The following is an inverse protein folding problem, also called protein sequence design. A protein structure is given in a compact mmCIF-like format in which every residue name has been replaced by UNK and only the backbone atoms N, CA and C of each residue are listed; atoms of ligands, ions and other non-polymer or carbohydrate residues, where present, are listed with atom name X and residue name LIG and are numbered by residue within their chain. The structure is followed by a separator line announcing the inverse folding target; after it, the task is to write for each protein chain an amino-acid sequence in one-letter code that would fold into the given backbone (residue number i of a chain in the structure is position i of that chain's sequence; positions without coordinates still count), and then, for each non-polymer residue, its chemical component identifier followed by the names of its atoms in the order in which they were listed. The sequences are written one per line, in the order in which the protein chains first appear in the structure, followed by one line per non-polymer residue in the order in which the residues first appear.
data_IF_148829939247
#
_entry.id   IF_148829939247
#
_cell.length_a   1.000
_cell.length_b   1.000
_cell.length_c   1.000
_cell.angle_alpha   90.00
_cell.angle_beta   90.00
_cell.angle_gamma   90.00
#
_symmetry.space_group_name_H-M   'P 1'
#
loop_
_entity.id
_entity.type
_entity.pdbx_description
1 polymer ?
#
# COMPACT_ATOMS: atom_id res chain seq x y z
N UNK A 1 8.94 -19.81 -23.15
CA UNK A 1 9.96 -20.27 -22.20
C UNK A 1 9.14 -19.95 -20.62
N UNK A 2 8.82 -20.67 -19.96
CA UNK A 2 8.10 -20.43 -18.47
C UNK A 2 8.94 -19.87 -17.51
N UNK A 3 7.52 -19.04 -17.31
CA UNK A 3 8.30 -17.78 -16.07
C UNK A 3 8.61 -18.43 -14.57
N UNK A 4 9.31 -18.35 -14.28
CA UNK A 4 9.41 -19.59 -13.06
C UNK A 4 9.20 -18.92 -11.76
N UNK A 5 7.95 -19.04 -11.25
CA UNK A 5 7.64 -18.74 -10.33
C UNK A 5 8.24 -18.43 -8.99
N UNK A 6 8.87 -17.51 -8.14
CA UNK A 6 9.35 -17.74 -6.88
C UNK A 6 8.81 -17.36 -6.05
N UNK A 7 8.95 -18.49 -4.87
CA UNK A 7 8.04 -18.53 -3.30
C UNK A 7 8.77 -17.45 -2.57
N UNK A 8 8.40 -16.83 -2.18
CA UNK A 8 8.92 -15.70 -1.51
C UNK A 8 8.25 -15.80 0.26
N UNK A 9 8.78 -15.70 1.57
CA UNK A 9 8.17 -15.58 2.23
C UNK A 9 8.28 -14.12 3.03
N UNK A 10 7.07 -13.82 3.52
CA UNK A 10 6.93 -12.35 3.87
C UNK A 10 6.44 -12.36 4.76
N UNK A 11 6.45 -11.15 5.56
CA UNK A 11 5.89 -10.98 6.98
C UNK A 11 5.06 -9.63 7.19
N UNK A 12 3.93 -10.03 7.07
CA UNK A 12 3.00 -8.50 7.26
C UNK A 12 2.14 -8.70 8.58
N UNK A 13 2.38 -7.76 9.36
CA UNK A 13 1.82 -7.47 10.52
C UNK A 13 2.00 -8.54 11.57
N UNK A 14 3.10 -9.54 11.40
CA UNK A 14 3.21 -10.03 12.14
C UNK A 14 3.25 -11.99 11.82
N UNK A 15 2.40 -12.11 10.84
CA UNK A 15 2.06 -13.08 10.31
C UNK A 15 2.88 -13.22 8.65
N UNK A 16 3.16 -14.84 8.76
CA UNK A 16 4.25 -14.86 7.74
C UNK A 16 3.02 -15.44 6.39
N UNK A 17 3.67 -15.47 5.60
CA UNK A 17 2.81 -15.72 4.17
C UNK A 17 3.77 -16.20 2.84
N UNK A 18 3.71 -17.36 2.48
CA UNK A 18 4.15 -17.57 1.62
C UNK A 18 3.92 -16.95 0.08
N UNK A 19 4.56 -15.99 -0.56
CA UNK A 19 3.88 -15.94 -1.70
C UNK A 19 4.91 -16.22 -2.90
N UNK A 20 3.28 -16.70 -4.28
CA UNK A 20 4.38 -17.05 -5.43
C UNK A 20 4.37 -15.76 -6.33
N UNK A 21 5.16 -15.65 -6.61
CA UNK A 21 5.85 -14.07 -7.18
C UNK A 21 6.45 -14.02 -8.88
N UNK A 22 5.58 -13.95 -9.69
CA UNK A 22 7.03 -13.44 -11.17
C UNK A 22 8.31 -12.56 -10.69
N UNK A 23 8.11 -11.96 -9.71
CA UNK A 23 9.01 -10.52 -9.68
C UNK A 23 10.21 -11.31 -9.15
N UNK A 24 11.59 -10.90 -8.71
CA UNK A 24 12.30 -10.95 -8.11
C UNK A 24 12.09 -11.52 -6.48
N UNK A 25 12.86 -11.89 -5.94
CA UNK A 25 12.52 -11.91 -4.56
C UNK A 25 12.45 -10.92 -3.87
N UNK A 26 13.38 -9.82 -4.40
CA UNK A 26 13.91 -8.52 -3.52
C UNK A 26 12.55 -7.57 -3.76
N UNK A 27 12.12 -7.74 -5.21
CA UNK A 27 11.30 -6.96 -5.46
C UNK A 27 9.72 -7.53 -4.17
N UNK A 28 9.53 -8.43 -4.35
CA UNK A 28 8.50 -9.50 -3.52
C UNK A 28 8.28 -8.73 -2.21
N UNK A 29 9.55 -9.13 -1.44
CA UNK A 29 9.56 -8.33 -0.39
C UNK A 29 9.76 -6.99 -0.01
N UNK A 30 10.05 -6.20 -1.05
CA UNK A 30 10.34 -4.69 -0.78
C UNK A 30 8.92 -4.28 -0.87
N UNK A 31 7.86 -4.72 -1.65
CA UNK A 31 6.22 -4.53 -1.93
C UNK A 31 5.31 -5.14 -1.02
N UNK A 32 6.10 -6.42 -0.20
CA UNK A 32 5.36 -6.81 1.03
C UNK A 32 5.98 -5.83 2.06
N UNK A 33 7.31 -5.34 2.50
CA UNK A 33 6.88 -4.29 3.33
C UNK A 33 6.57 -3.10 3.34
N UNK A 34 6.42 -2.72 1.59
CA UNK A 34 5.47 -1.40 1.72
C UNK A 34 4.08 -1.19 2.49
N UNK A 35 3.43 -2.90 2.07
CA UNK A 35 2.49 -3.22 2.59
C UNK A 35 2.33 -3.31 3.97
N UNK A 36 3.13 -3.82 4.80
CA UNK A 36 3.52 -3.97 5.90
C UNK A 36 3.46 -2.47 6.80
N UNK A 37 3.82 -1.49 6.33
CA UNK A 37 3.94 -0.48 6.62
C UNK A 37 3.08 0.66 6.35
N UNK A 38 2.17 0.65 5.22
CA UNK A 38 1.23 1.00 5.18
C UNK A 38 0.01 0.74 6.10
N UNK A 39 -0.28 -0.34 6.10
CA UNK A 39 -1.06 -1.02 7.37
C UNK A 39 -0.70 -0.46 8.40
N UNK A 40 0.52 -0.86 9.15
CA UNK A 40 0.56 -0.19 10.54
C UNK A 40 0.34 1.25 10.27
N UNK A 41 0.65 2.01 9.55
CA UNK A 41 0.66 3.39 9.99
C UNK A 41 -1.20 4.03 9.54
N UNK A 42 -1.47 3.20 8.85
CA UNK A 42 -2.66 3.18 8.65
C UNK A 42 -3.85 3.23 10.32
N UNK A 43 -3.66 1.82 10.52
CA UNK A 43 -4.02 1.46 12.12
C UNK A 43 -3.47 2.50 13.24
N UNK A 44 -2.04 2.54 12.83
CA UNK A 44 -2.21 3.57 14.03
C UNK A 44 -3.09 5.14 14.06
N UNK A 45 -2.71 5.81 12.81
CA UNK A 45 -2.88 6.94 12.52
C UNK A 45 -4.43 7.31 12.65
N UNK A 46 -5.38 5.69 12.82
CA UNK A 46 -6.77 5.82 12.47
C UNK A 46 -7.01 5.02 13.40
N UNK A 47 -6.55 4.86 14.34
CA UNK A 47 -6.61 3.90 15.71
C UNK A 47 -7.73 2.80 15.70
N UNK A 48 -7.21 2.19 14.69
CA UNK A 48 -7.83 1.21 14.34
C UNK A 48 -6.79 -0.13 14.98
N UNK A 49 -7.83 -1.28 15.51
CA UNK A 49 -7.42 -2.26 15.95
C UNK A 49 -7.39 -3.28 15.11
N UNK A 50 -8.48 -3.62 14.59
CA UNK A 50 -8.66 -4.82 13.27
C UNK A 50 -7.90 -4.62 12.58
N UNK A 51 -6.78 -5.85 12.12
CA UNK A 51 -5.61 -5.60 10.99
C UNK A 51 -7.20 -5.68 9.90
N UNK A 52 -7.71 -6.43 9.81
CA UNK A 52 -8.55 -6.60 8.22
C UNK A 52 -9.04 -5.29 7.81
N UNK A 53 -9.59 -4.47 8.96
CA UNK A 53 -10.10 -2.87 8.55
C UNK A 53 -8.99 -2.12 8.25
N UNK A 54 -7.64 -2.00 8.78
CA UNK A 54 -6.46 -1.85 8.23
C UNK A 54 -6.35 -2.16 6.90
N UNK A 55 -6.11 -3.25 6.89
CA UNK A 55 -5.84 -3.61 5.45
C UNK A 55 -6.46 -2.94 4.36
N UNK A 56 -7.98 -2.95 4.50
CA UNK A 56 -8.73 -2.79 3.49
C UNK A 56 -8.43 -1.32 3.99
N UNK A 57 -8.19 -0.66 4.36
CA UNK A 57 -8.20 1.37 4.61
C UNK A 57 -6.61 1.24 3.55
N UNK A 58 -5.36 0.42 3.87
CA UNK A 58 -4.14 0.44 3.14
C UNK A 58 -4.36 0.26 1.75
N UNK A 59 -5.41 -0.85 1.52
CA UNK A 59 -5.75 -1.24 0.07
C UNK A 59 -5.99 0.18 -0.73
N UNK A 60 -6.79 0.84 -0.12
CA UNK A 60 -7.32 2.25 -0.67
C UNK A 60 -6.54 2.97 -0.69
N UNK A 61 -5.65 3.36 0.46
CA UNK A 61 -4.47 4.55 0.08
C UNK A 61 -3.28 4.07 -1.02
N UNK A 62 -3.23 2.64 -1.06
CA UNK A 62 -2.19 2.58 -1.89
C UNK A 62 -2.79 2.37 -3.24
N UNK A 63 -3.83 2.22 -3.68
CA UNK A 63 -4.14 2.54 -5.07
C UNK A 63 -4.44 3.45 -5.32
N UNK A 64 -4.77 4.59 -4.21
CA UNK A 64 -4.97 6.03 -4.71
C UNK A 64 -3.59 6.45 -4.87
N UNK A 65 -2.56 6.11 -4.51
CA UNK A 65 -1.08 6.42 -4.92
C UNK A 65 -1.04 5.79 -6.39
N UNK A 66 -1.80 4.65 -6.23
CA UNK A 66 -1.00 4.10 -7.74
C UNK A 66 -1.79 4.72 -8.96
N UNK A 67 -2.94 5.54 -8.58
CA UNK A 67 -3.57 6.42 -9.54
C UNK A 67 -2.94 7.49 -9.85
N UNK A 68 -2.61 8.40 -8.62
CA UNK A 68 -1.97 9.50 -8.61
C UNK A 68 -0.65 9.13 -9.90
N UNK A 69 0.19 8.27 -9.25
CA UNK A 69 1.35 8.01 -10.30
C UNK A 69 1.29 8.05 -11.36
N UNK A 70 -0.04 7.67 -12.33
CA UNK A 70 -0.47 7.39 -13.51
C UNK A 70 -1.14 8.31 -14.00
N UNK A 71 -1.86 9.16 -13.55
CA UNK A 71 -2.40 10.68 -13.88
C UNK A 71 -0.59 11.38 -13.78
N UNK A 72 -0.23 11.22 -13.37
CA UNK A 72 1.45 12.35 -13.48
C UNK A 72 2.14 11.65 -14.58
N UNK A 73 2.16 10.38 -14.77
CA UNK A 73 2.92 9.77 -15.92
C UNK A 73 2.06 11.10 -17.23
N UNK A 74 0.89 10.74 -16.72
CA UNK A 74 -0.17 10.90 -18.17
C UNK A 74 -0.17 12.15 -18.34
N UNK A 75 0.23 13.03 -17.57
CA UNK A 75 -0.12 14.29 -17.44
C UNK A 75 1.32 14.92 -17.25
N UNK A 76 2.34 14.61 -18.18
CA UNK A 76 3.54 15.48 -17.96
C UNK A 76 4.12 16.26 -17.49
N UNK A 77 2.73 17.08 -18.25
CA UNK A 77 3.82 18.71 -18.46
C UNK A 77 2.89 19.10 -17.32
N UNK A 78 1.67 19.11 -17.22
CA UNK A 78 0.87 19.67 -16.04
C UNK A 78 1.53 19.04 -14.53
N UNK A 79 2.29 18.46 -14.50
CA UNK A 79 1.99 17.55 -13.15
C UNK A 79 2.61 18.56 -12.15
N UNK A 80 3.01 19.58 -12.59
CA UNK A 80 3.99 20.42 -10.78
C UNK A 80 2.66 20.52 -10.28
N UNK A 81 1.62 20.77 -10.32
CA UNK A 81 0.88 20.74 -10.02
C UNK A 81 0.88 19.42 -8.66
N UNK A 82 1.11 18.97 -8.82
CA UNK A 82 0.50 17.52 -7.63
C UNK A 82 2.27 17.16 -7.32
N UNK A 83 3.25 18.33 -7.26
CA UNK A 83 3.98 18.47 -6.47
C UNK A 83 3.87 18.65 -5.15
N UNK A 84 3.06 18.97 -4.81
CA UNK A 84 2.65 18.72 -3.11
C UNK A 84 1.48 18.01 -2.88
N UNK A 85 1.42 17.12 -3.31
CA UNK A 85 1.37 15.97 -3.13
C UNK A 85 1.18 14.98 -2.19
N UNK A 86 0.93 15.12 -1.15
CA UNK A 86 0.98 14.10 -0.06
C UNK A 86 0.60 13.29 0.10
N UNK A 87 1.07 12.46 0.80
CA UNK A 87 -0.14 10.81 1.17
C UNK A 87 -0.48 11.04 1.88
N UNK A 88 -2.21 10.49 1.06
CA UNK A 88 -3.19 10.82 2.15
C UNK A 88 -3.52 9.74 2.43
N UNK A 89 -3.52 9.22 3.67
CA UNK A 89 -4.28 8.28 4.05
C UNK A 89 -5.57 7.82 4.12
N UNK A 90 -5.91 6.87 3.65
CA UNK A 90 -7.48 6.62 3.98
C UNK A 90 -7.78 6.16 5.40
N UNK A 91 -8.50 7.16 5.60
CA UNK A 91 -8.87 6.45 7.35
C UNK A 91 -10.61 6.63 7.77
N UNK A 92 -10.60 5.67 8.73
CA UNK A 92 -12.35 5.62 8.37
C UNK A 92 -12.55 7.11 9.23
N UNK A 93 -14.22 7.39 9.03
CA UNK A 93 -14.41 9.09 9.34
C UNK A 93 -14.27 8.96 10.83
N UNK A 94 -14.61 10.23 11.15
CA UNK A 94 -13.90 9.72 12.61
C UNK A 94 -14.94 9.85 13.52
N UNK A 95 -15.10 9.74 14.84
CA UNK A 95 -15.79 9.36 15.38
C UNK A 95 -16.47 10.84 16.27
N UNK A 96 -17.71 11.07 15.43
CA UNK A 96 -18.31 12.43 15.50
C UNK A 96 -18.97 12.16 16.87
N UNK A 97 -18.99 13.42 17.63
CA UNK A 97 -19.73 13.02 18.61
C UNK A 97 -20.81 14.15 18.01
N UNK A 98 -21.15 14.34 17.47
CA UNK A 98 -22.77 15.03 17.15
C UNK A 98 -23.18 14.39 16.50
#
# INVERSE_FOLDING_TARGET
MTTKKNVVRVSILGDEYSIRSDASTERTRAVAEHVDNVIRETMRAGNIVEAQKGAILAALSITDELFDAREDREDLAGSMKRLSSEIRPWLPPAKRKD
#
